data_IF_678024934266
#
_entry.id   IF_678024934266
#
_cell.length_a   1.000
_cell.length_b   1.000
_cell.length_c   1.000
_cell.angle_alpha   90.00
_cell.angle_beta   90.00
_cell.angle_gamma   90.00
#
_symmetry.space_group_name_H-M   'P 1'
#
loop_
_entity.id
_entity.type
_entity.pdbx_description
1 polymer ?
#
# COMPACT_ATOMS: atom_id res chain seq x y z
N UNK A 1 7.19 12.42 21.26
CA UNK A 1 6.52 12.55 19.80
C UNK A 1 6.42 13.60 19.61
N UNK A 2 5.96 14.93 19.63
CA UNK A 2 5.78 16.10 19.37
C UNK A 2 7.39 16.73 18.73
N UNK A 3 8.53 16.30 19.59
CA UNK A 3 9.26 16.93 19.39
C UNK A 3 10.05 16.39 17.60
N UNK A 4 9.80 15.41 17.54
CA UNK A 4 10.24 14.52 16.40
C UNK A 4 9.61 15.40 15.14
N UNK A 5 8.14 15.41 15.29
CA UNK A 5 7.42 16.25 14.41
C UNK A 5 8.07 17.76 13.94
N UNK A 6 8.42 18.20 15.03
CA UNK A 6 9.00 20.19 14.70
C UNK A 6 10.53 19.35 14.53
N UNK A 7 11.17 19.09 14.77
CA UNK A 7 12.65 18.43 14.13
C UNK A 7 12.37 17.86 12.45
N UNK A 8 11.23 17.25 12.23
CA UNK A 8 11.31 17.22 10.53
C UNK A 8 10.59 17.93 9.89
N UNK A 9 10.07 19.07 10.07
CA UNK A 9 9.87 20.20 9.63
C UNK A 9 8.30 20.56 9.23
N UNK A 10 7.63 19.46 9.29
CA UNK A 10 5.57 19.87 9.77
C UNK A 10 5.08 20.82 10.15
N UNK A 11 4.74 21.29 9.32
CA UNK A 11 3.90 22.80 10.00
C UNK A 11 2.74 22.93 10.72
N UNK A 12 2.60 23.99 11.61
CA UNK A 12 2.11 23.73 12.79
C UNK A 12 0.53 23.54 13.18
N UNK A 13 0.05 23.69 11.55
CA UNK A 13 -1.56 23.08 11.05
C UNK A 13 -1.62 21.77 11.40
N UNK A 14 -0.53 20.77 10.76
CA UNK A 14 -0.82 19.62 11.21
C UNK A 14 0.06 18.66 12.51
N UNK A 15 0.74 19.89 13.37
CA UNK A 15 0.94 19.53 14.60
C UNK A 15 -1.09 19.66 15.32
N UNK A 16 -1.77 20.57 15.16
CA UNK A 16 -2.76 20.48 15.75
C UNK A 16 -3.74 19.68 15.31
N UNK A 17 -4.13 19.28 13.97
CA UNK A 17 -4.55 17.91 13.34
C UNK A 17 -3.74 16.74 14.20
N UNK A 18 -3.11 15.96 14.41
CA UNK A 18 -2.36 15.17 15.14
C UNK A 18 -2.87 15.49 16.86
N UNK A 19 -2.78 15.96 17.55
CA UNK A 19 -3.33 16.24 19.02
C UNK A 19 -4.87 16.24 18.77
N UNK A 20 -5.85 16.95 17.25
CA UNK A 20 -7.41 16.65 17.44
C UNK A 20 -7.41 14.91 17.54
N UNK A 21 -6.78 14.09 16.70
CA UNK A 21 -6.44 13.38 16.27
C UNK A 21 -6.34 12.12 17.55
N UNK A 22 -5.68 12.35 18.10
CA UNK A 22 -5.26 11.72 19.86
C UNK A 22 -6.21 12.05 20.88
N UNK A 23 -6.50 13.04 20.69
CA UNK A 23 -7.56 13.60 21.68
C UNK A 23 -8.83 12.87 21.48
N UNK A 24 -8.97 12.97 20.62
CA UNK A 24 -10.16 12.17 20.08
C UNK A 24 -10.37 10.25 20.27
N UNK A 25 -9.37 9.84 20.26
CA UNK A 25 -9.02 8.61 20.40
C UNK A 25 -8.90 8.24 22.33
N UNK A 26 -8.56 9.40 22.98
CA UNK A 26 -8.38 9.16 24.54
C UNK A 26 -10.66 9.37 25.13
N UNK A 27 -11.50 10.18 24.22
CA UNK A 27 -12.69 10.07 24.63
C UNK A 27 -13.22 8.99 23.95
N UNK A 28 -12.65 8.34 23.31
CA UNK A 28 -13.51 6.68 22.89
C UNK A 28 -13.52 5.95 23.90
N UNK A 29 -11.55 5.73 24.30
CA UNK A 29 -11.23 4.68 25.71
C UNK A 29 -12.08 5.17 26.63
N UNK A 30 -12.39 6.45 26.80
CA UNK A 30 -13.20 6.70 28.17
C UNK A 30 -14.87 5.99 28.65
N UNK A 31 -15.13 6.03 27.36
CA UNK A 31 -16.68 5.40 27.11
C UNK A 31 -17.08 3.47 27.72
N UNK A 32 -15.74 3.42 26.72
CA UNK A 32 -15.96 1.94 26.64
C UNK A 32 -15.73 1.33 28.21
N UNK A 33 -16.42 1.65 29.21
CA UNK A 33 -16.47 0.81 30.49
C UNK A 33 -17.16 -0.65 30.22
N UNK A 34 -16.15 -1.50 30.77
CA UNK A 34 -16.38 -3.40 31.24
C UNK A 34 -17.19 -4.07 30.28
N UNK A 35 -17.16 -4.84 29.12
CA UNK A 35 -17.56 -5.66 28.49
C UNK A 35 -16.05 -6.72 29.02
N UNK A 36 -17.23 -7.89 29.60
CA UNK A 36 -15.78 -8.82 30.20
C UNK A 36 -14.64 -9.55 28.98
N UNK A 37 -13.42 -9.79 29.94
CA UNK A 37 -12.60 -10.50 28.75
C UNK A 37 -12.85 -12.44 28.55
N UNK A 38 -13.58 -12.39 28.16
CA UNK A 38 -14.03 -13.89 28.01
C UNK A 38 -14.39 -14.45 26.53
N UNK A 39 -14.58 -13.49 25.59
CA UNK A 39 -14.81 -13.61 24.45
C UNK A 39 -13.83 -13.56 22.81
N UNK A 40 -12.52 -13.06 23.69
CA UNK A 40 -12.08 -12.76 22.45
C UNK A 40 -10.37 -13.92 22.08
N UNK A 41 -11.47 -14.83 22.75
CA UNK A 41 -10.28 -16.08 22.23
C UNK A 41 -10.31 -16.92 20.70
N UNK A 42 -11.57 -16.68 19.79
CA UNK A 42 -11.59 -17.21 18.65
C UNK A 42 -11.67 -16.64 17.49
N UNK A 43 -10.61 -15.28 17.09
CA UNK A 43 -10.66 -14.91 16.09
C UNK A 43 -9.42 -14.84 15.83
N UNK A 44 -8.98 -16.29 14.60
CA UNK A 44 -8.43 -16.37 13.70
C UNK A 44 -7.38 -15.36 13.81
N UNK A 45 -5.72 -16.00 13.91
CA UNK A 45 -4.66 -16.05 13.90
C UNK A 45 -4.33 -15.71 12.49
N UNK A 46 -3.85 -15.10 11.76
CA UNK A 46 -3.42 -14.99 10.40
C UNK A 46 -2.36 -16.36 10.20
N UNK A 47 -2.33 -17.44 10.23
CA UNK A 47 -1.20 -18.01 9.77
C UNK A 47 0.01 -17.87 8.61
N UNK A 48 0.84 -17.40 9.36
CA UNK A 48 1.77 -16.65 8.22
C UNK A 48 2.22 -18.74 8.04
N UNK A 49 2.13 -18.75 6.81
CA UNK A 49 2.50 -20.10 5.98
C UNK A 49 3.83 -20.56 6.05
N UNK A 50 4.62 -21.03 6.67
CA UNK A 50 5.68 -21.69 6.52
C UNK A 50 5.33 -22.86 5.57
N UNK A 51 6.27 -23.53 4.78
CA UNK A 51 6.29 -24.28 3.42
C UNK A 51 5.17 -23.69 2.46
N UNK A 52 5.62 -23.11 1.33
CA UNK A 52 5.03 -22.88 -0.04
C UNK A 52 3.81 -22.96 -0.06
N UNK A 53 3.32 -23.00 0.73
CA UNK A 53 1.46 -22.74 0.48
C UNK A 53 1.14 -21.23 0.64
N UNK A 54 0.35 -21.23 -0.10
CA UNK A 54 -0.53 -19.98 -0.21
C UNK A 54 -0.67 -18.93 0.57
N UNK A 55 -0.30 -17.46 -0.42
CA UNK A 55 -0.53 -16.35 0.70
C UNK A 55 -2.42 -15.50 0.22
N UNK A 56 -3.29 -16.95 1.69
CA UNK A 56 -4.27 -16.46 1.61
C UNK A 56 -4.41 -14.65 2.44
N UNK A 57 -4.68 -13.88 2.01
CA UNK A 57 -4.79 -12.72 2.76
C UNK A 57 -6.37 -12.41 2.92
N UNK A 58 -6.65 -12.70 3.98
CA UNK A 58 -8.04 -12.71 4.35
C UNK A 58 -9.12 -13.83 4.04
N UNK A 59 -9.70 -14.09 5.25
CA UNK A 59 -10.83 -14.85 5.50
C UNK A 59 -11.79 -13.81 5.82
N UNK A 60 -12.45 -13.12 5.27
CA UNK A 60 -13.37 -11.36 5.39
C UNK A 60 -14.56 -12.38 6.58
N UNK A 61 -14.09 -12.34 7.98
CA UNK A 61 -15.39 -12.30 8.79
C UNK A 61 -16.52 -11.40 9.17
N UNK A 62 -15.62 -9.91 8.52
CA UNK A 62 -16.11 -9.01 9.19
C UNK A 62 -16.21 -7.67 8.10
N UNK A 63 -17.45 -7.01 8.46
CA UNK A 63 -17.30 -5.65 7.17
C UNK A 63 -16.23 -4.18 7.98
N UNK A 64 -15.71 -4.69 9.24
CA UNK A 64 -14.99 -3.53 10.06
C UNK A 64 -13.62 -4.31 10.25
N UNK A 65 -13.00 -3.84 10.57
CA UNK A 65 -11.27 -4.52 11.19
C UNK A 65 -10.72 -3.20 12.08
N UNK A 66 -10.91 -3.84 13.30
CA UNK A 66 -10.13 -3.20 14.00
C UNK A 66 -8.83 -3.26 13.98
N UNK A 67 -7.93 -2.23 14.11
CA UNK A 67 -6.24 -1.99 13.60
C UNK A 67 -5.91 -1.65 15.12
N UNK A 68 -6.48 -1.46 16.27
CA UNK A 68 -6.62 -0.91 17.52
C UNK A 68 -6.18 0.63 17.40
N UNK A 69 -5.52 1.25 16.27
CA UNK A 69 -5.09 2.87 16.15
C UNK A 69 -6.22 3.33 14.74
N UNK A 70 -7.21 2.30 14.32
CA UNK A 70 -7.90 2.75 13.53
C UNK A 70 -8.90 1.44 13.21
N UNK A 71 -10.21 1.70 12.91
CA UNK A 71 -11.47 1.00 12.23
C UNK A 71 -11.08 1.01 10.38
N UNK A 72 -10.97 0.11 10.28
CA UNK A 72 -10.99 0.25 8.59
C UNK A 72 -11.89 -0.83 7.64
N UNK A 73 -12.37 0.04 7.06
CA UNK A 73 -14.14 -0.82 6.73
C UNK A 73 -13.60 -1.42 5.25
N UNK A 74 -14.21 -2.44 5.07
CA UNK A 74 -13.93 -3.61 3.63
C UNK A 74 -15.12 -3.32 2.62
N UNK A 75 -14.81 -2.41 1.52
CA UNK A 75 -16.00 -2.34 1.01
C UNK A 75 -15.88 -2.75 -0.57
N UNK A 76 -14.94 -3.63 -0.57
CA UNK A 76 -14.80 -4.57 -1.81
C UNK A 76 -14.29 -5.34 -1.24
N UNK A 77 -14.70 -6.70 -1.82
CA UNK A 77 -13.71 -8.12 -1.86
C UNK A 77 -14.18 -8.78 -2.97
N UNK A 78 -13.21 -9.45 -3.44
CA UNK A 78 -12.96 -10.31 -4.74
C UNK A 78 -12.00 -11.66 -4.42
N UNK A 79 -12.78 -12.73 -4.43
CA UNK A 79 -12.01 -13.90 -4.20
C UNK A 79 -11.17 -14.34 -5.24
N UNK A 80 -11.43 -14.03 -6.69
CA UNK A 80 -10.49 -14.46 -7.51
C UNK A 80 -10.68 -13.34 -8.99
N UNK A 81 -9.12 -12.99 -8.80
CA UNK A 81 -8.23 -12.81 -8.47
C UNK A 81 -8.40 -11.99 -7.34
N UNK A 82 -7.54 -11.95 -6.13
CA UNK A 82 -7.93 -11.48 -4.79
C UNK A 82 -8.07 -10.14 -4.96
N UNK A 83 -8.87 -9.60 -5.22
CA UNK A 83 -8.54 -7.98 -4.98
C UNK A 83 -9.91 -7.67 -3.63
N UNK A 84 -8.99 -6.71 -2.80
CA UNK A 84 -9.63 -5.80 -1.69
C UNK A 84 -9.84 -4.29 -1.48
N UNK A 85 -10.98 -3.82 -1.71
CA UNK A 85 -10.89 -2.38 -1.55
C UNK A 85 -11.24 -2.05 0.47
N UNK A 86 -10.47 -1.17 0.85
CA UNK A 86 -10.79 -0.61 2.06
C UNK A 86 -10.73 0.39 1.93
N UNK A 87 -12.16 1.13 2.83
CA UNK A 87 -12.47 2.43 3.25
C UNK A 87 -11.40 2.98 4.71
N UNK A 88 -11.18 4.03 5.23
CA UNK A 88 -10.68 4.90 5.89
C UNK A 88 -9.10 4.35 6.65
N UNK A 89 -8.56 3.84 5.71
CA UNK A 89 -7.05 3.19 6.05
C UNK A 89 -5.99 4.21 6.15
N UNK A 90 -5.80 5.19 5.73
CA UNK A 90 -5.12 6.53 6.07
C UNK A 90 -6.43 7.74 6.55
N UNK A 91 -6.52 8.70 7.61
CA UNK A 91 -6.65 9.64 7.45
C UNK A 91 -6.50 10.55 6.65
N UNK A 92 -6.74 11.84 6.70
CA UNK A 92 -6.78 13.16 5.75
C UNK A 92 -5.49 13.86 5.97
N UNK A 93 -5.06 13.79 7.27
CA UNK A 93 -3.60 14.75 7.54
C UNK A 93 -2.63 13.48 7.23
N UNK A 94 -2.71 12.51 7.51
CA UNK A 94 -1.51 11.26 6.99
C UNK A 94 -1.34 11.16 5.88
N UNK A 95 -2.33 11.24 4.61
CA UNK A 95 -2.54 11.57 3.46
C UNK A 95 -1.51 12.96 3.05
N UNK A 96 -2.08 14.00 3.42
CA UNK A 96 -1.96 15.08 3.11
C UNK A 96 0.02 15.01 3.65
N UNK A 97 0.93 14.88 5.07
CA UNK A 97 1.51 14.31 5.23
C UNK A 97 2.88 14.00 4.27
N UNK A 98 2.16 12.46 3.77
CA UNK A 98 2.78 11.92 2.58
C UNK A 98 3.25 12.76 1.82
N UNK A 99 2.42 13.49 1.18
CA UNK A 99 2.77 14.17 0.27
C UNK A 99 3.24 15.60 0.00
N UNK A 100 3.19 16.08 1.04
CA UNK A 100 3.72 17.20 1.67
C UNK A 100 5.46 17.00 1.59
N UNK A 101 5.97 16.07 2.44
CA UNK A 101 7.23 14.98 2.68
C UNK A 101 7.73 14.73 1.40
N UNK A 102 6.60 13.92 0.37
CA UNK A 102 7.46 13.16 -0.93
C UNK A 102 7.98 14.42 -1.93
N UNK A 103 6.99 15.76 -1.89
CA UNK A 103 7.28 16.82 -3.13
C UNK A 103 8.59 17.17 -3.17
N UNK A 104 9.78 17.40 -2.44
CA UNK A 104 10.95 17.92 -2.76
C UNK A 104 11.80 16.33 -3.13
N UNK A 105 11.28 15.15 -2.78
CA UNK A 105 11.95 13.70 -3.45
C UNK A 105 11.89 13.16 -4.66
N UNK A 106 10.42 13.80 -5.15
CA UNK A 106 9.87 13.34 -6.35
C UNK A 106 11.06 13.43 -7.48
N UNK A 107 11.07 12.42 -8.28
CA UNK A 107 12.20 11.77 -9.42
C UNK A 107 11.12 11.29 -10.76
N UNK A 108 11.58 11.51 -11.55
CA UNK A 108 11.02 10.42 -12.78
C UNK A 108 11.08 9.02 -12.38
N UNK A 109 10.03 8.52 -12.63
CA UNK A 109 9.65 7.09 -12.35
C UNK A 109 10.19 6.39 -13.21
N UNK A 110 11.07 5.18 -12.80
CA UNK A 110 11.61 4.32 -13.82
C UNK A 110 10.82 2.54 -13.56
N UNK A 111 11.03 1.94 -14.49
CA UNK A 111 10.72 0.44 -14.59
C UNK A 111 11.73 -0.39 -14.84
N UNK A 112 11.71 -1.78 -14.25
CA UNK A 112 12.61 -2.46 -14.01
C UNK A 112 12.59 -3.33 -15.87
N UNK A 113 13.84 -3.34 -16.05
CA UNK A 113 14.09 -4.14 -16.81
C UNK A 113 14.45 -5.58 -17.11
N UNK A 114 13.30 -6.38 -17.12
CA UNK A 114 13.00 -7.74 -17.34
C UNK A 114 14.20 -8.38 -17.83
N UNK A 115 14.71 -8.08 -18.78
CA UNK A 115 16.01 -8.65 -19.57
C UNK A 115 17.64 -8.59 -18.97
N UNK A 116 17.76 -7.15 -18.78
CA UNK A 116 19.16 -6.42 -18.39
C UNK A 116 18.61 -6.56 -16.69
N UNK A 117 17.56 -6.91 -15.83
CA UNK A 117 17.81 -6.14 -14.70
C UNK A 117 17.90 -4.77 -14.13
N UNK A 118 17.77 -3.82 -14.87
CA UNK A 118 18.39 -2.92 -14.78
C UNK A 118 17.17 -1.54 -14.88
N UNK A 119 17.12 -0.80 -13.75
CA UNK A 119 16.01 0.21 -13.79
C UNK A 119 16.15 1.68 -14.85
N UNK A 120 15.32 1.47 -15.89
CA UNK A 120 14.95 2.75 -17.04
C UNK A 120 14.25 3.39 -17.07
N UNK A 121 14.32 4.79 -17.58
CA UNK A 121 13.39 5.15 -17.93
C UNK A 121 12.17 4.92 -19.10
N UNK A 122 10.97 4.56 -19.17
CA UNK A 122 10.26 4.50 -20.16
C UNK A 122 8.90 4.89 -19.69
N UNK A 123 8.80 6.44 -20.56
CA UNK A 123 8.06 7.70 -20.66
C UNK A 123 6.97 7.03 -21.05
N UNK A 124 6.65 5.82 -22.59
CA UNK A 124 5.35 5.64 -23.34
C UNK A 124 5.04 4.43 -22.56
N UNK A 125 5.46 4.07 -21.34
CA UNK A 125 4.60 3.03 -20.35
C UNK A 125 4.71 3.78 -18.76
N UNK A 126 5.22 5.27 -18.59
CA UNK A 126 5.23 5.33 -17.29
C UNK A 126 5.24 6.77 -17.24
N UNK A 127 4.68 7.59 -16.89
CA UNK A 127 4.61 9.31 -17.17
C UNK A 127 4.76 9.95 -15.57
N UNK A 128 4.68 8.72 -14.34
CA UNK A 128 4.58 9.50 -13.56
C UNK A 128 5.86 10.06 -12.38
N UNK A 129 5.83 10.34 -11.42
CA UNK A 129 7.48 10.79 -10.66
C UNK A 129 6.72 10.19 -9.54
N UNK A 130 8.22 9.90 -8.48
CA UNK A 130 7.96 9.14 -7.39
C UNK A 130 8.94 9.60 -6.66
N UNK A 131 8.67 9.00 -5.01
CA UNK A 131 9.59 9.24 -4.19
C UNK A 131 9.69 8.11 -3.32
N UNK A 132 10.64 8.05 -2.54
CA UNK A 132 10.93 6.42 -1.30
C UNK A 132 10.93 6.54 -0.27
N UNK A 133 10.08 6.28 0.48
CA UNK A 133 10.74 6.41 2.16
C UNK A 133 11.23 4.90 2.34
N UNK A 134 12.34 5.20 2.90
CA UNK A 134 12.63 3.63 3.54
C UNK A 134 12.11 2.82 4.85
N UNK A 135 12.08 1.97 5.51
CA UNK A 135 11.16 1.47 6.00
C UNK A 135 11.49 2.43 7.72
N UNK A 136 10.74 2.63 8.24
CA UNK A 136 10.52 3.71 9.40
C UNK A 136 11.44 5.34 9.32
N UNK A 137 11.66 5.35 8.24
CA UNK A 137 12.63 6.36 8.05
C UNK A 137 11.35 7.86 8.46
N UNK A 138 10.42 7.78 9.26
CA UNK A 138 9.39 9.15 9.69
C UNK A 138 9.08 7.99 10.55
N UNK A 139 8.32 9.05 12.06
CA UNK A 139 7.39 8.48 12.55
C UNK A 139 6.09 7.81 11.99
N UNK A 140 6.01 8.87 10.95
CA UNK A 140 4.48 8.54 10.48
C UNK A 140 4.30 7.74 9.53
N UNK A 141 5.87 7.25 9.06
CA UNK A 141 6.07 6.19 7.66
C UNK A 141 6.20 4.42 8.32
N UNK A 142 6.45 5.10 9.92
CA UNK A 142 7.04 3.91 10.87
C UNK A 142 5.06 3.12 11.07
N UNK A 143 4.46 4.06 11.63
CA UNK A 143 2.81 4.16 12.24
C UNK A 143 1.81 3.44 10.98
N UNK A 144 2.72 4.22 9.78
CA UNK A 144 1.50 3.42 8.73
C UNK A 144 2.08 1.93 8.17
N UNK A 145 3.14 1.57 8.13
CA UNK A 145 4.02 0.47 8.32
C UNK A 145 3.64 -0.72 9.14
N UNK A 146 3.46 -0.37 10.36
CA UNK A 146 3.02 -1.25 11.47
C UNK A 146 1.76 -1.30 11.18
N UNK A 147 0.59 -0.74 11.06
CA UNK A 147 -0.53 -0.71 10.52
C UNK A 147 -1.24 -1.49 9.54
N UNK A 148 -0.41 -1.58 8.05
CA UNK A 148 -0.44 -2.45 7.26
C UNK A 148 0.13 -3.94 7.49
N UNK A 149 1.11 -4.09 7.94
CA UNK A 149 1.17 -5.19 9.08
C UNK A 149 0.32 -5.85 9.69
N UNK A 150 -0.20 -5.35 10.23
CA UNK A 150 -1.20 -5.40 10.94
C UNK A 150 -2.50 -6.08 9.60
N UNK A 151 -3.22 -5.30 9.24
CA UNK A 151 -4.33 -5.41 8.25
C UNK A 151 -3.86 -6.81 7.48
N UNK A 152 -2.70 -6.82 6.99
CA UNK A 152 -2.35 -7.65 5.79
C UNK A 152 -1.72 -8.97 6.27
N UNK A 153 -1.90 -9.02 8.49
CA UNK A 153 -1.38 -10.15 8.18
C UNK A 153 0.36 -10.58 8.16
N UNK A 154 1.14 -9.63 7.72
CA UNK A 154 2.42 -9.70 6.97
C UNK A 154 3.58 -8.82 7.37
N UNK A 155 4.58 -9.55 8.35
CA UNK A 155 5.72 -8.92 8.33
C UNK A 155 6.30 -7.66 7.91
N UNK A 156 6.78 -6.58 8.49
CA UNK A 156 7.21 -5.20 7.98
C UNK A 156 8.19 -5.44 7.37
N UNK A 157 9.40 -6.45 8.22
CA UNK A 157 10.52 -6.94 7.06
C UNK A 157 10.28 -7.61 5.59
N UNK A 158 8.89 -7.66 5.47
CA UNK A 158 8.85 -8.57 3.75
C UNK A 158 8.25 -7.20 3.00
N UNK A 159 8.26 -6.02 3.65
CA UNK A 159 7.52 -5.09 2.79
C UNK A 159 8.98 -4.49 2.01
N UNK A 160 8.95 -3.95 0.98
CA UNK A 160 9.41 -3.00 0.34
C UNK A 160 9.40 -1.54 0.79
N UNK A 161 10.22 -0.52 0.38
CA UNK A 161 9.89 0.87 0.72
C UNK A 161 9.03 1.44 0.17
N UNK A 162 8.57 2.08 1.35
CA UNK A 162 6.90 2.81 0.91
C UNK A 162 7.44 4.05 -0.54
N UNK A 163 6.58 3.60 -1.82
CA UNK A 163 6.87 4.57 -2.55
C UNK A 163 5.64 5.22 -2.66
N UNK A 164 5.60 6.46 -3.01
CA UNK A 164 5.06 8.08 -3.25
C UNK A 164 5.01 8.14 -4.43
N UNK A 165 3.65 8.21 -5.12
CA UNK A 165 3.70 8.39 -6.89
C UNK A 165 2.65 9.52 -6.93
N UNK A 166 3.54 10.22 -7.98
CA UNK A 166 2.33 11.65 -8.47
C UNK A 166 2.13 11.75 -10.32
N UNK A 167 1.03 11.66 -10.39
CA UNK A 167 0.55 11.28 -11.40
C UNK A 167 -0.40 12.85 -11.80
N UNK A 168 0.71 13.87 -12.72
CA UNK A 168 -0.40 14.86 -13.19
C UNK A 168 -1.26 15.00 -14.16
N UNK A 169 -2.00 15.84 -15.09
CA UNK A 169 -2.92 15.80 -15.49
C UNK A 169 -1.96 14.81 -16.93
N UNK A 170 -3.02 14.02 -18.21
CA UNK A 170 -2.24 13.22 -18.99
C UNK A 170 -1.06 12.33 -18.25
N UNK A 171 -0.75 12.20 -17.20
CA UNK A 171 -0.57 10.91 -16.44
C UNK A 171 -0.71 9.37 -16.49
N UNK A 172 0.03 8.44 -17.18
CA UNK A 172 -1.01 6.99 -16.86
C UNK A 172 0.62 6.31 -16.31
N UNK A 173 0.04 5.16 -16.17
CA UNK A 173 0.60 3.85 -16.17
C UNK A 173 0.25 2.58 -16.63
N UNK A 174 0.57 2.36 -17.79
CA UNK A 174 0.14 1.27 -19.05
C UNK A 174 -0.07 0.00 -17.90
N UNK A 175 -0.93 -0.69 -18.70
CA UNK A 175 -1.38 -2.50 -18.17
C UNK A 175 0.03 -3.23 -17.96
N UNK A 176 0.18 -3.62 -16.19
CA UNK A 176 1.17 -3.92 -16.12
C UNK A 176 0.85 -5.28 -15.23
N UNK A 177 2.51 -6.32 -14.42
CA UNK A 177 2.21 -7.00 -13.68
C UNK A 177 3.49 -6.37 -12.43
N UNK A 178 2.98 -6.63 -11.35
CA UNK A 178 3.67 -6.32 -10.58
C UNK A 178 4.60 -7.60 -9.65
N UNK A 179 4.55 -8.64 -9.94
CA UNK A 179 5.59 -9.99 -10.04
C UNK A 179 6.47 -10.00 -11.04
N UNK A 180 7.33 -10.37 -10.47
CA UNK A 180 8.65 -10.85 -11.66
C UNK A 180 8.46 -12.18 -12.35
N UNK A 181 8.45 -12.25 -13.49
CA UNK A 181 8.44 -13.73 -14.04
C UNK A 181 9.96 -13.79 -13.77
N UNK A 182 10.18 -15.23 -13.13
CA UNK A 182 11.22 -15.85 -12.71
C UNK A 182 12.39 -16.57 -14.07
N UNK A 183 11.29 -16.72 -15.61
CA UNK A 183 12.22 -16.89 -16.66
C UNK A 183 13.29 -15.79 -17.12
N UNK A 184 12.96 -14.34 -16.56
CA UNK A 184 13.59 -13.81 -17.28
C UNK A 184 14.77 -13.53 -16.40
N UNK A 185 16.07 -13.21 -17.52
CA UNK A 185 17.16 -13.06 -16.57
C UNK A 185 17.44 -12.01 -16.15
N UNK A 186 17.22 -10.91 -15.99
CA UNK A 186 17.36 -9.47 -15.58
C UNK A 186 16.61 -9.65 -13.95
N UNK A 187 15.29 -10.60 -13.97
CA UNK A 187 14.69 -10.65 -12.84
C UNK A 187 15.10 -11.18 -11.52
N UNK A 188 16.20 -12.27 -11.38
CA UNK A 188 16.79 -12.76 -10.85
C UNK A 188 17.57 -11.71 -9.76
N UNK A 189 18.15 -10.20 -10.40
CA UNK A 189 18.87 -9.74 -9.22
C UNK A 189 17.51 -8.71 -8.34
N UNK A 190 16.55 -9.37 -8.71
CA UNK A 190 15.30 -8.40 -8.13
C UNK A 190 14.41 -9.62 -7.19
N UNK A 191 14.72 -10.88 -7.78
CA UNK A 191 14.18 -11.83 -6.41
C UNK A 191 15.25 -11.86 -5.85
N UNK A 192 16.32 -12.16 -5.87
CA UNK A 192 17.27 -12.04 -4.34
C UNK A 192 17.12 -11.53 -3.88
N UNK A 193 16.62 -10.64 -3.73
CA UNK A 193 16.10 -9.02 -2.66
C UNK A 193 14.76 -9.27 -1.77
N UNK A 194 14.49 -10.60 -1.12
CA UNK A 194 13.48 -10.99 -0.56
C UNK A 194 12.61 -11.83 -1.31
N UNK A 195 12.87 -12.43 -2.76
CA UNK A 195 11.59 -13.41 -2.99
C UNK A 195 11.04 -12.66 -3.98
N UNK A 196 10.02 -13.71 -4.72
CA UNK A 196 8.70 -12.54 -5.28
C UNK A 196 7.88 -11.81 -4.67
N UNK A 197 7.63 -10.81 -5.71
CA UNK A 197 6.34 -10.44 -4.81
C UNK A 197 5.58 -10.79 -4.84
N UNK A 198 4.59 -10.97 -3.75
CA UNK A 198 2.86 -11.73 -3.85
C UNK A 198 1.83 -10.86 -3.21
N UNK A 199 1.95 -9.64 -3.80
CA UNK A 199 0.75 -8.68 -3.12
C UNK A 199 1.43 -7.18 -3.24
N UNK A 200 0.60 -6.25 -3.29
CA UNK A 200 0.06 -4.81 -3.90
C UNK A 200 -0.59 -4.25 -2.87
N UNK A 201 -0.36 -3.16 -1.87
CA UNK A 201 -1.43 -2.09 -1.55
C UNK A 201 -0.94 -1.04 -1.95
N UNK A 202 -2.12 -0.07 -2.98
CA UNK A 202 -2.14 0.76 -3.26
C UNK A 202 -2.97 2.08 -2.15
N UNK A 203 -2.69 2.79 -1.36
CA UNK A 203 -3.28 4.11 -0.82
C UNK A 203 -3.53 5.09 -1.88
N UNK A 204 -5.03 5.56 -2.02
CA UNK A 204 -4.88 6.75 -2.47
C UNK A 204 -5.01 7.90 -1.51
N UNK A 205 -3.87 8.92 -1.90
CA UNK A 205 -3.66 10.18 -0.55
C UNK A 205 -4.41 11.21 -1.39
N UNK A 206 -5.48 11.53 -1.98
CA UNK A 206 -6.40 12.29 -2.51
C UNK A 206 -7.32 11.99 -3.75
N UNK A 207 -8.57 12.87 -3.72
CA UNK A 207 -9.51 12.49 -4.82
C UNK A 207 -8.86 12.79 -5.77
N UNK A 208 -9.28 12.47 -6.69
CA UNK A 208 -9.11 12.92 -8.30
C UNK A 208 -10.42 13.15 -8.73
N UNK A 209 -9.85 14.53 -9.88
CA UNK A 209 -11.26 15.26 -10.38
C UNK A 209 -11.54 14.07 -11.69
N UNK A 210 -11.51 13.84 -12.40
CA UNK A 210 -11.67 12.89 -13.94
C UNK A 210 -10.25 12.01 -14.33
N UNK A 211 -10.89 10.72 -14.58
CA UNK A 211 -10.11 9.86 -14.82
C UNK A 211 -8.96 8.94 -13.69
N UNK A 212 -7.72 8.69 -13.81
CA UNK A 212 -6.59 8.23 -12.89
C UNK A 212 -7.20 6.98 -12.08
N UNK A 213 -8.03 6.07 -12.84
CA UNK A 213 -8.29 4.86 -12.16
C UNK A 213 -7.76 3.65 -12.14
N UNK A 214 -7.36 2.94 -11.12
CA UNK A 214 -6.55 1.75 -11.19
C UNK A 214 -7.09 0.72 -11.83
N UNK A 215 -7.12 0.68 -12.86
CA UNK A 215 -7.96 -0.51 -13.85
C UNK A 215 -7.32 -1.94 -13.95
N UNK A 216 -7.95 -2.88 -13.75
CA UNK A 216 -7.65 -4.29 -13.98
C UNK A 216 -8.98 -4.67 -15.64
N UNK A 217 -8.09 -4.72 -16.71
CA UNK A 217 -8.34 -4.96 -17.71
C UNK A 217 -8.95 -6.23 -18.25
N UNK A 218 -8.55 -7.32 -17.24
CA UNK A 218 -8.66 -8.95 -18.04
C UNK A 218 -9.90 -9.04 -17.27
N UNK A 219 -10.84 -8.52 -16.05
CA UNK A 219 -11.77 -8.93 -15.17
C UNK A 219 -12.80 -7.77 -15.20
N UNK A 220 -12.13 -6.35 -15.81
CA UNK A 220 -13.22 -5.36 -16.17
C UNK A 220 -13.78 -4.33 -14.82
N UNK A 221 -12.90 -4.29 -13.84
CA UNK A 221 -12.75 -3.77 -12.78
C UNK A 221 -11.72 -2.48 -12.70
N UNK A 222 -12.35 -1.25 -12.39
CA UNK A 222 -12.00 0.13 -12.41
C UNK A 222 -12.46 0.58 -10.81
N UNK A 223 -11.25 1.11 -10.11
CA UNK A 223 -11.14 1.55 -9.12
C UNK A 223 -11.27 2.90 -9.50
N UNK A 224 -11.87 3.73 -8.55
CA UNK A 224 -11.33 5.30 -9.02
C UNK A 224 -11.09 5.55 -7.31
N UNK A 225 -9.96 6.59 -7.29
CA UNK A 225 -9.55 7.20 -6.40
C UNK A 225 -10.35 8.10 -5.99
N UNK A 226 -10.21 7.26 -3.90
CA UNK A 226 -10.44 7.51 -3.03
C UNK A 226 -9.93 7.90 -2.02
N UNK A 227 -9.75 9.33 -1.24
CA UNK A 227 -8.21 9.85 -0.42
C UNK A 227 -8.63 8.84 0.64
N UNK A 228 -7.82 8.94 1.47
CA UNK A 228 -7.60 7.41 2.43
C UNK A 228 -8.00 5.94 2.20
N UNK A 229 -8.65 5.48 1.16
CA UNK A 229 -9.04 4.93 0.80
C UNK A 229 -7.54 3.43 -0.15
N UNK A 230 -7.57 2.21 0.48
CA UNK A 230 -6.40 1.49 0.15
C UNK A 230 -6.98 0.19 -0.83
N UNK A 231 -6.36 0.04 -1.77
CA UNK A 231 -6.62 -1.22 -2.60
C UNK A 231 -5.44 -2.43 -2.19
N UNK A 232 -5.48 -3.43 -2.00
CA UNK A 232 -4.64 -4.25 -1.92
C UNK A 232 -4.94 -5.48 -3.10
N UNK A 233 -4.70 -6.40 -3.44
CA UNK A 233 -4.66 -7.51 -4.89
C UNK A 233 -3.31 -8.48 -4.53
N UNK A 234 -3.55 -9.60 -4.88
CA UNK A 234 -2.57 -10.42 -4.60
C UNK A 234 -2.24 -11.28 -5.87
N UNK A 235 -1.52 -11.91 -5.77
CA UNK A 235 -0.87 -12.27 -7.16
C UNK A 235 -1.07 -13.75 -6.94
N UNK A 236 -1.08 -14.46 -5.99
CA UNK A 236 -1.04 -15.70 -5.76
C UNK A 236 -2.86 -16.49 -6.29
N UNK A 237 -2.61 -17.63 -6.93
CA UNK A 237 -3.82 -18.07 -7.04
C UNK A 237 -4.03 -18.98 -5.89
N UNK A 238 -4.66 -20.27 -6.21
CA UNK A 238 -5.59 -21.20 -5.19
C UNK A 238 -4.54 -22.48 -5.08
N UNK A 239 -4.05 -22.22 -6.59
CA UNK A 239 -2.70 -23.88 -6.75
C UNK A 239 -1.55 -23.02 -5.95
N UNK A 240 -1.21 -21.49 -5.67
CA UNK A 240 0.26 -21.37 -5.36
C UNK A 240 0.83 -20.79 -6.39
N UNK A 241 0.41 -20.72 -7.72
CA UNK A 241 0.72 -20.09 -8.98
C UNK A 241 0.51 -18.63 -8.83
N UNK A 242 1.25 -17.75 -10.29
CA UNK A 242 0.73 -16.39 -10.14
C UNK A 242 -0.31 -16.20 -11.23
N UNK A 243 -1.11 -15.28 -10.24
CA UNK A 243 -2.32 -14.93 -10.92
C UNK A 243 -2.20 -13.95 -12.12
N UNK A 244 -2.26 -14.42 -13.32
CA UNK A 244 -2.49 -13.65 -14.44
C UNK A 244 -3.52 -12.44 -14.42
N UNK A 245 -4.61 -12.43 -13.95
CA UNK A 245 -5.85 -11.78 -14.02
C UNK A 245 -5.81 -10.55 -13.33
N UNK A 246 -4.51 -10.20 -12.77
CA UNK A 246 -4.06 -9.57 -11.92
C UNK A 246 -2.91 -8.36 -12.56
N UNK A 247 -3.72 -8.53 -14.11
CA UNK A 247 -2.46 -7.06 -15.02
C UNK A 247 -3.34 -6.12 -14.56
N UNK A 248 -2.58 -5.35 -13.88
CA UNK A 248 -3.50 -3.61 -13.60
C UNK A 248 -2.85 -2.58 -14.33
N UNK A 249 -3.08 -1.27 -14.23
CA UNK A 249 -2.89 -0.39 -14.46
C UNK A 249 -3.74 1.29 -14.10
N UNK A 250 -2.78 2.28 -14.60
CA UNK A 250 -3.43 3.30 -13.94
C UNK A 250 -3.71 4.27 -15.19
N UNK A 251 -5.17 4.65 -15.35
CA UNK A 251 -5.62 4.95 -16.37
C UNK A 251 -5.24 6.92 -16.45
N UNK A 252 -5.09 7.26 -17.49
CA UNK A 252 -4.91 8.75 -17.77
C UNK A 252 -5.87 9.82 -16.61
N UNK A 253 -5.03 10.51 -15.53
CA UNK A 253 -5.80 11.53 -15.34
C UNK A 253 -6.29 12.51 -16.29
N UNK A 254 -7.41 12.72 -16.26
CA UNK A 254 -8.24 13.65 -16.98
C UNK A 254 -8.02 14.97 -16.62
N UNK A 255 -7.95 15.72 -14.93
CA UNK A 255 -8.77 16.78 -14.52
C UNK A 255 -8.12 16.58 -13.03
N UNK A 256 -7.60 17.37 -12.53
CA UNK A 256 -6.75 17.24 -11.20
C UNK A 256 -5.02 16.17 -11.24
N UNK A 257 -5.14 16.09 -10.32
CA UNK A 257 -3.38 15.02 -10.31
C UNK A 257 -3.84 14.04 -9.30
N UNK A 258 -3.29 12.98 -9.66
CA UNK A 258 -3.36 11.79 -8.53
C UNK A 258 -1.87 11.60 -7.73
N UNK A 259 -2.52 11.10 -6.24
CA UNK A 259 -1.22 10.83 -5.83
C UNK A 259 -1.60 9.69 -5.09
N UNK A 260 -0.62 8.52 -4.64
CA UNK A 260 -0.79 7.25 -4.37
C UNK A 260 0.51 7.39 -3.58
N UNK A 261 0.52 6.04 -2.19
CA UNK A 261 1.20 5.28 -1.94
C UNK A 261 1.13 3.61 -2.25
N UNK A 262 2.46 3.35 -2.80
CA UNK A 262 2.91 1.92 -3.03
C UNK A 262 3.42 1.01 -2.27
N UNK A 263 2.73 -0.10 -1.60
CA UNK A 263 3.42 -0.85 -0.50
C UNK A 263 3.47 -2.36 -1.27
N UNK A 264 4.87 -2.62 -2.15
CA UNK A 264 4.83 -4.11 -2.65
C UNK A 264 5.52 -4.96 -1.04
N UNK A 265 4.86 -6.08 -1.23
CA UNK A 265 4.98 -7.19 -0.04
C UNK A 265 5.77 -8.38 -1.19
N UNK A 266 6.48 -8.88 -0.39
CA UNK A 266 7.72 -10.06 -0.68
C UNK A 266 7.49 -11.40 0.44
N UNK A 267 7.49 -12.69 -0.50
CA UNK A 267 7.57 -13.97 -0.25
C UNK A 267 8.71 -14.29 1.08
N UNK A 268 9.73 -13.31 1.35
CA UNK A 268 10.81 -13.18 2.25
C UNK A 268 11.26 -12.01 2.55
N UNK A 269 11.54 -11.80 3.47
CA UNK A 269 12.58 -10.64 4.02
C UNK A 269 13.31 -9.58 2.99
N UNK A 270 12.72 -8.42 2.82
CA UNK A 270 13.16 -7.55 1.85
C UNK A 270 14.59 -7.04 2.24
N UNK A 271 15.57 -7.28 1.68
CA UNK A 271 16.96 -6.62 1.97
C UNK A 271 17.13 -5.80 1.10
N UNK A 272 17.06 -4.34 1.33
CA UNK A 272 17.52 -3.38 0.94
C UNK A 272 19.06 -3.30 0.70
N UNK A 273 19.86 -3.50 -0.86
CA UNK A 273 21.49 -3.28 -0.88
C UNK A 273 21.11 -1.87 -0.25
N UNK A 274 21.90 -2.12 0.68
CA UNK A 274 23.48 -0.46 1.09
C UNK A 274 23.75 -0.81 -0.06
N UNK A 275 23.50 0.37 -1.15
CA UNK A 275 24.66 0.76 -2.51
C UNK A 275 25.80 1.48 -2.17
#
# INVERSE_FOLDING_TARGET
MMDALLKAGYRPEIERAVQQCLASQDLADHETGAVTAEAAAEHGSATAVEDGKRFRLFELSANCIDLNDRQVEVLLAMRQPNVVLFGNLLCDWECDALIESSRPKLTPSRVVNADKGTYELKRDVRTSSGAFFQRGETPLVAAIESRLSRLLGVAESRGEPLQILHYPPGAEYRPHYDFFDPARPGNQRVLSMGGQRVGTLIIYLNDVKAGGSTVFPKIGLDILPKKGCGLFFSYADDAGGLDYQTLHGGSPVVAGEKWIATKWLRLGDYLARSD
#
